data_IF_241008390546
#
_entry.id   IF_241008390546
#
_cell.length_a   1.000
_cell.length_b   1.000
_cell.length_c   1.000
_cell.angle_alpha   90.00
_cell.angle_beta   90.00
_cell.angle_gamma   90.00
#
_symmetry.space_group_name_H-M   'P 1'
#
loop_
_entity.id
_entity.type
_entity.pdbx_description
1 polymer ?
#
# COMPACT_ATOMS: atom_id res chain seq x y z
N UNK A 1 -17.23 12.24 -133.65
CA UNK A 1 -16.07 13.26 -134.09
C UNK A 1 -15.70 12.86 -135.36
N UNK A 2 -16.17 12.79 -136.11
CA UNK A 2 -15.51 13.67 -137.39
C UNK A 2 -14.71 12.79 -138.70
N UNK A 3 -16.07 12.75 -139.50
CA UNK A 3 -16.01 13.39 -140.81
C UNK A 3 -14.82 12.85 -141.87
N UNK A 4 -15.07 12.77 -143.32
CA UNK A 4 -14.68 13.11 -144.50
C UNK A 4 -13.85 11.76 -144.97
N UNK A 5 -13.94 11.45 -146.24
CA UNK A 5 -14.01 11.89 -147.95
C UNK A 5 -14.53 10.71 -148.47
N UNK A 6 -15.47 10.37 -149.33
CA UNK A 6 -16.09 11.09 -150.63
C UNK A 6 -14.66 11.02 -152.07
N UNK A 7 -15.53 10.88 -153.23
CA UNK A 7 -14.59 11.04 -154.03
C UNK A 7 -13.76 9.74 -155.41
N UNK A 8 -13.62 9.01 -155.53
CA UNK A 8 -13.89 9.30 -157.37
C UNK A 8 -14.27 8.17 -158.04
N UNK A 9 -14.99 8.15 -159.55
CA UNK A 9 -15.59 9.00 -160.21
C UNK A 9 -16.57 8.18 -161.43
N UNK A 10 -17.36 8.34 -162.07
CA UNK A 10 -18.27 7.67 -162.86
C UNK A 10 -18.19 9.05 -163.60
N UNK A 11 -17.42 8.70 -165.53
CA UNK A 11 -18.26 8.84 -166.53
C UNK A 11 -17.42 8.72 -167.41
N UNK A 12 -17.78 7.83 -168.36
CA UNK A 12 -18.25 8.64 -169.76
C UNK A 12 -19.41 7.54 -170.40
N UNK A 13 -20.63 8.58 -170.79
CA UNK A 13 -21.94 7.69 -171.63
C UNK A 13 -21.67 8.44 -172.64
N UNK A 14 -21.84 7.58 -174.23
CA UNK A 14 -22.79 8.29 -174.75
C UNK A 14 -22.67 9.20 -175.86
N UNK A 15 -22.93 8.93 -177.11
CA UNK A 15 -22.78 9.87 -178.33
C UNK A 15 -21.88 9.00 -179.33
N UNK A 16 -22.29 9.20 -180.87
CA UNK A 16 -23.76 9.61 -181.59
C UNK A 16 -24.45 8.38 -182.17
N UNK A 17 -25.39 8.35 -182.52
CA UNK A 17 -26.21 7.57 -184.20
C UNK A 17 -26.51 8.38 -184.47
N UNK A 18 -26.46 8.60 -185.99
CA UNK A 18 -27.68 9.40 -186.74
C UNK A 18 -26.70 9.02 -188.18
N UNK A 19 -27.91 8.19 -189.03
CA UNK A 19 -28.21 9.13 -190.54
C UNK A 19 -27.42 9.92 -191.45
N UNK A 20 -27.80 9.67 -192.64
CA UNK A 20 -28.96 9.16 -193.89
C UNK A 20 -27.97 9.07 -195.09
N UNK A 21 -28.46 8.73 -196.20
CA UNK A 21 -29.02 9.37 -197.28
C UNK A 21 -28.35 10.00 -198.29
N UNK A 22 -28.37 9.15 -199.79
CA UNK A 22 -28.24 10.37 -201.17
C UNK A 22 -27.30 9.63 -202.10
N UNK A 23 -27.65 8.98 -203.29
CA UNK A 23 -28.56 9.62 -204.32
C UNK A 23 -27.40 9.82 -205.69
N UNK A 24 -27.56 8.87 -206.38
CA UNK A 24 -28.20 8.94 -207.89
C UNK A 24 -27.33 10.04 -209.36
N UNK A 25 -27.31 9.12 -210.20
CA UNK A 25 -27.31 10.01 -211.45
C UNK A 25 -25.55 9.92 -211.99
N UNK A 26 -25.65 10.28 -213.53
CA UNK A 26 -26.12 10.13 -214.55
C UNK A 26 -25.39 9.53 -216.09
N UNK A 27 -25.46 9.07 -216.86
CA UNK A 27 -26.28 9.74 -218.30
C UNK A 27 -26.58 8.35 -219.16
N UNK A 28 -27.52 8.76 -220.08
CA UNK A 28 -28.10 8.38 -221.30
C UNK A 28 -27.72 9.28 -222.54
N UNK A 29 -27.76 8.82 -223.49
CA UNK A 29 -27.65 9.34 -225.02
C UNK A 29 -28.13 8.35 -226.17
N UNK A 30 -29.05 8.50 -226.92
CA UNK A 30 -29.71 7.45 -227.90
C UNK A 30 -28.77 7.75 -229.78
N UNK A 31 -29.11 6.73 -230.79
CA UNK A 31 -29.42 7.06 -231.93
C UNK A 31 -29.36 5.71 -232.95
N UNK A 32 -30.32 4.99 -233.24
CA UNK A 32 -31.06 4.51 -234.73
C UNK A 32 -29.96 3.86 -235.63
N UNK A 33 -30.97 3.64 -236.91
CA UNK A 33 -30.69 2.40 -237.09
C UNK A 33 -30.64 1.85 -238.19
N UNK A 34 -29.89 0.40 -238.38
CA UNK A 34 -30.36 -0.36 -239.64
C UNK A 34 -29.63 -1.99 -240.04
N UNK A 35 -30.00 -2.99 -240.62
CA UNK A 35 -30.16 -4.20 -240.04
C UNK A 35 -29.09 -5.41 -240.20
N UNK A 36 -29.35 -6.65 -239.35
CA UNK A 36 -28.63 -7.72 -239.80
C UNK A 36 -28.18 -8.25 -238.53
N UNK A 37 -28.34 -9.54 -237.69
CA UNK A 37 -29.82 -10.45 -237.21
C UNK A 37 -28.69 -11.27 -236.21
N UNK A 38 -29.83 -11.38 -234.81
CA UNK A 38 -30.03 -12.06 -233.72
C UNK A 38 -29.22 -13.18 -233.17
N UNK A 39 -28.13 -13.68 -233.84
CA UNK A 39 -27.03 -14.71 -233.86
C UNK A 39 -26.15 -14.39 -232.79
N UNK A 40 -25.61 -13.20 -232.93
CA UNK A 40 -24.54 -12.13 -232.00
C UNK A 40 -25.17 -11.91 -230.44
N UNK A 41 -27.03 -12.03 -230.58
CA UNK A 41 -27.21 -11.46 -229.15
C UNK A 41 -27.33 -12.64 -227.98
N UNK A 42 -27.31 -13.98 -228.67
CA UNK A 42 -27.20 -15.48 -228.10
C UNK A 42 -26.46 -15.92 -227.34
N UNK A 43 -25.20 -15.69 -227.87
CA UNK A 43 -23.51 -15.93 -227.50
C UNK A 43 -23.55 -15.11 -226.83
N UNK A 44 -23.97 -13.87 -226.45
CA UNK A 44 -23.60 -12.89 -225.65
C UNK A 44 -24.29 -12.96 -224.29
N UNK A 45 -25.64 -13.25 -224.50
CA UNK A 45 -25.93 -13.86 -223.41
C UNK A 45 -25.74 -15.47 -222.84
N UNK A 46 -25.84 -15.98 -223.37
CA UNK A 46 -24.84 -17.64 -222.49
C UNK A 46 -23.72 -17.19 -221.64
N UNK A 47 -22.98 -16.11 -222.77
CA UNK A 47 -21.71 -15.85 -222.02
C UNK A 47 -22.14 -15.02 -220.66
N UNK A 48 -22.55 -13.92 -220.74
CA UNK A 48 -23.64 -12.81 -219.56
C UNK A 48 -23.83 -14.04 -218.44
N UNK A 49 -24.71 -15.31 -218.43
CA UNK A 49 -25.19 -15.89 -217.83
C UNK A 49 -23.93 -16.76 -217.03
N UNK A 50 -22.95 -17.62 -217.52
CA UNK A 50 -21.97 -17.94 -217.14
C UNK A 50 -21.12 -17.01 -216.55
N UNK A 51 -21.02 -15.89 -216.60
CA UNK A 51 -20.29 -14.68 -215.92
C UNK A 51 -21.33 -14.39 -215.12
N UNK A 52 -22.17 -14.24 -214.62
CA UNK A 52 -23.00 -14.43 -213.54
C UNK A 52 -23.06 -15.59 -212.67
N UNK A 53 -22.86 -17.01 -212.95
CA UNK A 53 -22.68 -17.68 -212.30
C UNK A 53 -21.46 -18.01 -211.47
N UNK A 54 -20.34 -17.78 -212.34
CA UNK A 54 -19.06 -17.51 -211.96
C UNK A 54 -18.72 -16.60 -211.03
N UNK A 55 -19.39 -15.35 -210.97
CA UNK A 55 -19.29 -14.16 -210.37
C UNK A 55 -20.09 -14.84 -208.84
N UNK A 56 -21.30 -15.11 -209.00
CA UNK A 56 -22.11 -15.50 -207.90
C UNK A 56 -21.30 -16.73 -207.20
N UNK A 57 -20.41 -17.91 -207.70
CA UNK A 57 -19.69 -19.03 -206.99
C UNK A 57 -18.54 -18.22 -206.25
N UNK A 58 -18.06 -17.11 -207.12
CA UNK A 58 -16.78 -16.79 -206.47
C UNK A 58 -17.27 -15.72 -205.30
N UNK A 59 -18.49 -14.91 -205.36
CA UNK A 59 -19.51 -14.52 -203.61
C UNK A 59 -19.30 -15.34 -202.75
N UNK A 60 -19.97 -16.45 -202.99
CA UNK A 60 -20.10 -17.46 -202.37
C UNK A 60 -19.08 -18.27 -201.81
N UNK A 61 -17.76 -18.24 -202.44
CA UNK A 61 -16.63 -18.79 -201.93
C UNK A 61 -16.21 -17.46 -201.08
N UNK A 62 -15.79 -16.19 -201.15
CA UNK A 62 -15.37 -15.26 -200.61
C UNK A 62 -16.75 -14.93 -199.49
N UNK A 63 -17.51 -14.99 -199.23
CA UNK A 63 -18.58 -15.20 -197.91
C UNK A 63 -18.25 -16.36 -197.19
N UNK A 64 -17.96 -17.60 -198.26
CA UNK A 64 -17.49 -18.90 -197.15
C UNK A 64 -16.21 -18.68 -196.35
N UNK A 65 -15.46 -18.25 -197.40
CA UNK A 65 -13.79 -17.76 -196.35
C UNK A 65 -14.10 -16.60 -195.48
N UNK A 66 -14.64 -16.00 -195.68
CA UNK A 66 -14.98 -14.66 -194.25
C UNK A 66 -15.69 -15.14 -193.46
N UNK A 67 -16.59 -16.31 -193.98
CA UNK A 67 -17.85 -16.93 -192.23
C UNK A 67 -16.71 -18.02 -191.70
N UNK A 68 -15.87 -18.66 -192.66
CA UNK A 68 -14.77 -19.96 -191.81
C UNK A 68 -13.39 -18.71 -190.98
N UNK A 69 -13.41 -17.92 -191.82
CA UNK A 69 -12.17 -16.94 -190.79
C UNK A 69 -12.95 -16.24 -189.62
N UNK A 70 -14.40 -15.96 -189.70
CA UNK A 70 -14.95 -15.68 -188.28
C UNK A 70 -15.36 -16.02 -187.91
N UNK A 71 -15.59 -17.60 -187.89
CA UNK A 71 -15.56 -18.64 -186.96
C UNK A 71 -14.37 -18.73 -186.05
N UNK A 72 -13.38 -18.83 -187.40
CA UNK A 72 -11.58 -19.16 -186.45
C UNK A 72 -12.06 -17.92 -185.21
N UNK A 73 -12.06 -16.81 -185.72
CA UNK A 73 -12.00 -15.86 -184.90
C UNK A 73 -12.72 -15.62 -183.22
N UNK A 74 -14.01 -16.36 -183.49
CA UNK A 74 -14.28 -16.59 -182.72
C UNK A 74 -14.41 -17.46 -181.36
N UNK A 75 -14.00 -18.46 -182.90
CA UNK A 75 -13.20 -19.74 -181.63
C UNK A 75 -12.35 -19.78 -180.84
N UNK A 76 -11.16 -18.91 -181.19
CA UNK A 76 -10.13 -18.40 -180.87
C UNK A 76 -10.60 -17.45 -180.42
N UNK A 77 -11.26 -16.45 -179.40
CA UNK A 77 -11.98 -15.58 -178.54
C UNK A 77 -12.59 -16.34 -177.64
N UNK A 78 -13.50 -17.30 -177.55
CA UNK A 78 -13.86 -18.48 -176.56
C UNK A 78 -13.00 -19.25 -176.12
N UNK A 79 -11.61 -19.37 -177.18
CA UNK A 79 -10.63 -20.46 -176.20
C UNK A 79 -10.12 -19.41 -175.49
N UNK A 80 -9.68 -17.86 -175.81
CA UNK A 80 -8.94 -17.25 -174.74
C UNK A 80 -10.11 -16.77 -174.00
N UNK A 81 -11.37 -16.56 -173.76
CA UNK A 81 -12.08 -15.82 -172.65
C UNK A 81 -12.18 -17.44 -171.64
N UNK A 82 -11.96 -18.73 -172.21
CA UNK A 82 -12.15 -19.87 -171.55
C UNK A 82 -10.88 -20.38 -170.29
N UNK A 83 -9.74 -19.56 -171.40
CA UNK A 83 -8.44 -20.26 -170.81
C UNK A 83 -8.45 -18.63 -169.77
N UNK A 84 -8.61 -17.51 -170.42
CA UNK A 84 -8.52 -16.32 -168.86
C UNK A 84 -9.63 -16.59 -167.43
N UNK A 85 -10.88 -17.13 -168.10
CA UNK A 85 -11.41 -18.06 -166.74
C UNK A 85 -11.03 -19.06 -166.15
N UNK A 86 -9.97 -20.19 -166.43
CA UNK A 86 -9.77 -20.87 -166.13
C UNK A 86 -8.51 -20.39 -165.15
N UNK A 87 -7.83 -19.66 -166.00
CA UNK A 87 -6.85 -19.00 -164.83
C UNK A 87 -7.04 -18.25 -163.77
N UNK A 88 -8.37 -17.40 -163.80
CA UNK A 88 -8.76 -17.04 -162.82
C UNK A 88 -9.65 -17.70 -161.55
N UNK A 89 -10.04 -18.47 -161.91
CA UNK A 89 -10.37 -19.80 -160.94
C UNK A 89 -9.23 -20.65 -160.49
N UNK A 90 -8.32 -20.69 -160.74
CA UNK A 90 -7.04 -21.49 -160.22
C UNK A 90 -6.26 -20.28 -159.13
N UNK A 91 -6.15 -18.90 -159.82
CA UNK A 91 -5.55 -17.95 -158.84
C UNK A 91 -6.61 -17.71 -157.75
N UNK A 92 -8.30 -18.12 -158.16
CA UNK A 92 -8.57 -18.14 -156.76
C UNK A 92 -8.74 -18.78 -155.85
N UNK A 93 -8.80 -20.26 -156.47
CA UNK A 93 -8.54 -21.70 -155.56
C UNK A 93 -6.89 -21.68 -154.85
N UNK A 94 -6.13 -20.85 -155.22
CA UNK A 94 -4.96 -20.68 -154.81
C UNK A 94 -5.20 -19.51 -153.62
N UNK A 95 -5.56 -18.72 -154.13
CA UNK A 95 -5.72 -17.77 -153.00
C UNK A 95 -6.88 -18.23 -151.65
N UNK A 96 -8.00 -19.01 -152.03
CA UNK A 96 -8.69 -19.14 -151.02
C UNK A 96 -7.75 -20.66 -150.07
N UNK A 97 -7.03 -21.50 -150.62
CA UNK A 97 -5.94 -22.24 -150.24
C UNK A 97 -5.25 -21.57 -149.08
N UNK A 98 -4.68 -20.11 -149.93
CA UNK A 98 -4.06 -19.37 -148.58
C UNK A 98 -4.56 -18.66 -147.46
N UNK A 99 -5.83 -18.29 -147.55
CA UNK A 99 -6.89 -17.79 -146.76
C UNK A 99 -7.25 -18.98 -145.66
N UNK A 100 -7.15 -19.82 -146.16
CA UNK A 100 -7.81 -21.25 -145.38
C UNK A 100 -6.43 -21.43 -144.56
N UNK A 101 -5.25 -21.87 -145.20
CA UNK A 101 -4.13 -21.73 -144.54
C UNK A 101 -3.84 -20.93 -143.42
N UNK A 102 -4.15 -19.54 -143.64
CA UNK A 102 -4.08 -17.91 -142.41
C UNK A 102 -5.10 -18.40 -141.65
N UNK A 103 -6.48 -18.64 -141.57
CA UNK A 103 -7.84 -19.52 -140.65
C UNK A 103 -7.31 -20.70 -139.90
N UNK A 104 -6.60 -21.87 -140.31
CA UNK A 104 -6.03 -22.58 -139.69
C UNK A 104 -4.85 -22.04 -138.37
N UNK A 105 -4.10 -21.32 -138.90
CA UNK A 105 -3.03 -20.74 -138.38
C UNK A 105 -3.31 -20.12 -137.41
N UNK A 106 -4.33 -19.01 -137.59
CA UNK A 106 -5.38 -18.41 -136.76
C UNK A 106 -5.85 -19.58 -135.84
N UNK A 107 -6.43 -20.41 -136.00
CA UNK A 107 -7.13 -21.22 -135.05
C UNK A 107 -6.29 -21.72 -134.26
N UNK A 108 -5.17 -22.57 -134.83
CA UNK A 108 -3.96 -22.48 -133.83
C UNK A 108 -3.21 -21.65 -132.73
N UNK A 109 -3.27 -20.57 -132.87
CA UNK A 109 -2.98 -19.68 -132.11
C UNK A 109 -3.74 -19.23 -131.25
N UNK A 110 -5.20 -19.28 -131.36
CA UNK A 110 -6.09 -18.87 -130.46
C UNK A 110 -6.41 -20.14 -129.44
N UNK A 111 -5.89 -21.44 -129.89
CA UNK A 111 -6.06 -22.26 -129.22
C UNK A 111 -4.99 -22.54 -128.25
N UNK A 112 -3.56 -22.29 -128.89
CA UNK A 112 -2.02 -22.12 -128.07
C UNK A 112 -2.82 -21.14 -126.76
N UNK A 113 -3.15 -19.77 -127.34
CA UNK A 113 -3.18 -18.75 -126.55
C UNK A 113 -4.77 -19.29 -125.27
N UNK A 114 -5.63 -19.65 -125.84
CA UNK A 114 -6.54 -20.49 -125.01
C UNK A 114 -5.57 -21.82 -123.70
N UNK A 115 -5.16 -22.42 -124.07
CA UNK A 115 -4.35 -23.21 -123.33
C UNK A 115 -3.55 -22.34 -122.23
N UNK A 116 -2.58 -21.63 -122.79
CA UNK A 116 -1.62 -20.82 -121.57
C UNK A 116 -2.19 -19.88 -121.12
N UNK A 117 -3.60 -18.97 -121.36
CA UNK A 117 -4.55 -18.81 -120.28
C UNK A 117 -4.71 -19.65 -119.32
N UNK A 118 -5.31 -21.34 -119.36
CA UNK A 118 -5.99 -21.76 -118.65
C UNK A 118 -5.24 -22.07 -117.95
N UNK A 119 -3.51 -22.30 -118.30
CA UNK A 119 -2.55 -22.61 -117.20
C UNK A 119 -2.59 -21.57 -116.30
N UNK A 120 -2.63 -20.67 -116.65
CA UNK A 120 -2.32 -19.83 -115.93
C UNK A 120 -3.16 -19.25 -114.91
N UNK A 121 -4.80 -19.69 -115.40
CA UNK A 121 -6.02 -19.54 -114.23
C UNK A 121 -5.18 -20.61 -113.23
N UNK A 122 -5.11 -22.18 -113.62
CA UNK A 122 -4.55 -22.89 -112.62
C UNK A 122 -3.64 -22.57 -111.93
N UNK A 123 -2.35 -22.20 -112.31
CA UNK A 123 -1.38 -21.47 -111.24
C UNK A 123 -1.91 -20.51 -110.23
N UNK A 124 -2.57 -19.39 -111.13
CA UNK A 124 -3.00 -18.42 -110.08
C UNK A 124 -3.94 -18.92 -109.30
N UNK A 125 -4.49 -19.88 -109.43
CA UNK A 125 -6.19 -20.65 -108.55
C UNK A 125 -5.04 -21.20 -107.40
N UNK A 126 -3.98 -21.95 -107.50
CA UNK A 126 -3.47 -22.69 -106.75
C UNK A 126 -2.25 -22.21 -106.23
N UNK A 127 -1.79 -20.42 -106.40
CA UNK A 127 -0.93 -19.58 -106.02
C UNK A 127 -2.37 -19.17 -104.71
N UNK A 128 -3.89 -18.70 -105.17
CA UNK A 128 -4.47 -18.45 -104.13
C UNK A 128 -5.03 -19.19 -102.91
N UNK A 129 -5.10 -20.53 -103.38
CA UNK A 129 -5.28 -21.49 -102.08
C UNK A 129 -3.88 -21.75 -101.34
N UNK A 130 -2.65 -21.34 -101.96
CA UNK A 130 -1.97 -21.76 -101.45
C UNK A 130 -1.21 -20.41 -100.47
N UNK A 131 -1.91 -19.45 -100.67
CA UNK A 131 -1.45 -17.70 -99.75
C UNK A 131 -2.84 -17.88 -98.85
N UNK A 132 -3.65 -18.41 -98.58
CA UNK A 132 -4.81 -18.44 -97.74
C UNK A 132 -4.88 -19.27 -96.52
N UNK A 133 -3.86 -21.21 -96.99
CA UNK A 133 -3.47 -21.42 -96.14
C UNK A 133 -2.44 -21.43 -95.54
N UNK A 134 -1.34 -20.29 -95.64
CA UNK A 134 -0.44 -19.59 -95.19
C UNK A 134 -1.03 -18.81 -94.43
N UNK A 135 -1.87 -17.67 -94.62
CA UNK A 135 -2.76 -17.01 -93.64
C UNK A 135 -3.36 -17.51 -92.82
N UNK A 136 -4.32 -18.93 -93.23
CA UNK A 136 -4.67 -19.25 -92.10
C UNK A 136 -3.48 -19.83 -90.85
N UNK A 137 -2.46 -20.54 -91.11
CA UNK A 137 -1.22 -20.83 -90.30
C UNK A 137 -0.55 -19.63 -89.72
N UNK A 138 -0.65 -18.27 -90.38
CA UNK A 138 -0.14 -16.86 -89.65
C UNK A 138 -1.04 -16.63 -88.33
N UNK A 139 -2.26 -16.68 -88.27
CA UNK A 139 -3.31 -16.43 -87.67
C UNK A 139 -3.65 -17.54 -86.67
N UNK A 140 -3.24 -18.99 -86.51
CA UNK A 140 -3.21 -19.87 -85.73
C UNK A 140 -1.88 -19.56 -84.92
N UNK A 141 -0.86 -19.11 -85.33
CA UNK A 141 0.59 -18.65 -84.60
C UNK A 141 0.59 -17.59 -84.03
N UNK A 142 -0.24 -16.29 -84.41
CA UNK A 142 -0.62 -15.31 -83.63
C UNK A 142 -1.71 -15.15 -82.80
N UNK A 143 -2.76 -16.53 -82.91
CA UNK A 143 -3.47 -17.06 -81.44
C UNK A 143 -2.32 -17.33 -80.51
N UNK A 144 -2.23 -18.10 -80.78
CA UNK A 144 -1.24 -18.74 -79.86
C UNK A 144 -0.26 -17.89 -79.39
N UNK A 145 0.90 -16.91 -80.01
CA UNK A 145 1.61 -15.42 -79.47
C UNK A 145 0.94 -14.94 -78.79
N UNK A 146 -0.90 -14.73 -79.36
CA UNK A 146 -1.37 -13.55 -78.01
C UNK A 146 -1.56 -14.91 -76.66
N UNK A 147 -2.34 -15.77 -76.68
CA UNK A 147 -2.48 -16.48 -75.53
C UNK A 147 -1.12 -16.83 -74.38
N UNK A 148 -0.05 -17.17 -75.41
CA UNK A 148 1.00 -17.21 -75.06
C UNK A 148 1.66 -16.08 -73.76
N UNK A 149 1.87 -14.79 -74.32
CA UNK A 149 1.67 -13.45 -74.26
C UNK A 149 0.82 -13.02 -72.82
N UNK A 150 -0.24 -13.56 -72.89
CA UNK A 150 -1.62 -13.23 -71.63
C UNK A 150 -0.57 -14.05 -70.26
N UNK A 151 -0.84 -15.36 -70.89
CA UNK A 151 -0.08 -16.64 -69.81
C UNK A 151 1.80 -16.09 -69.03
N UNK A 152 1.99 -15.34 -69.70
CA UNK A 152 3.47 -14.69 -69.68
C UNK A 152 2.99 -13.13 -68.65
N UNK A 153 1.63 -12.58 -69.03
CA UNK A 153 1.48 -11.68 -68.07
C UNK A 153 0.76 -11.71 -66.44
N UNK A 154 0.15 -13.00 -66.70
CA UNK A 154 -0.82 -13.71 -65.37
C UNK A 154 0.93 -14.12 -64.09
N UNK A 155 1.50 -14.72 -65.53
CA UNK A 155 2.91 -15.40 -64.31
C UNK A 155 3.81 -13.96 -64.03
N UNK A 156 3.89 -13.30 -64.70
CA UNK A 156 4.62 -12.13 -64.45
C UNK A 156 3.60 -11.13 -62.87
N UNK A 157 2.61 -11.25 -63.06
CA UNK A 157 1.60 -10.19 -61.25
C UNK A 157 1.85 -11.48 -60.89
N UNK A 158 1.43 -13.26 -60.63
CA UNK A 158 2.09 -14.35 -59.66
C UNK A 158 3.06 -13.62 -59.28
N UNK A 159 4.19 -13.55 -59.49
CA UNK A 159 5.64 -13.14 -59.51
C UNK A 159 5.79 -12.41 -58.53
N UNK A 160 5.14 -11.05 -59.52
CA UNK A 160 5.13 -9.95 -58.36
C UNK A 160 4.37 -10.02 -57.17
N UNK A 161 3.37 -10.65 -57.11
CA UNK A 161 2.33 -10.99 -55.74
C UNK A 161 3.45 -11.75 -54.70
N UNK A 162 3.76 -12.67 -55.46
CA UNK A 162 5.06 -13.54 -54.84
C UNK A 162 5.75 -12.95 -53.65
N UNK A 163 6.25 -12.30 -54.59
CA UNK A 163 7.45 -11.43 -54.19
C UNK A 163 7.52 -10.28 -53.04
N UNK A 164 5.93 -9.83 -53.22
CA UNK A 164 5.52 -8.52 -52.44
C UNK A 164 5.24 -9.65 -50.88
N UNK A 165 4.17 -10.57 -51.00
CA UNK A 165 4.43 -11.49 -49.69
C UNK A 165 5.58 -12.04 -49.11
N UNK A 166 6.13 -12.59 -50.08
CA UNK A 166 7.82 -12.55 -49.25
C UNK A 166 8.57 -11.78 -48.12
N UNK A 167 8.25 -10.47 -48.91
CA UNK A 167 8.42 -9.12 -48.53
C UNK A 167 8.19 -8.30 -47.56
N UNK A 168 6.93 -8.99 -47.13
CA UNK A 168 5.78 -8.50 -45.82
C UNK A 168 6.60 -9.93 -45.12
N UNK A 169 6.29 -11.30 -45.16
CA UNK A 169 6.86 -11.97 -44.22
C UNK A 169 7.89 -11.44 -43.99
N UNK A 170 9.09 -11.71 -44.36
CA UNK A 170 10.43 -10.98 -43.82
C UNK A 170 10.38 -10.33 -43.28
N UNK A 171 9.31 -8.89 -43.18
CA UNK A 171 8.95 -7.83 -42.06
C UNK A 171 8.67 -8.37 -40.68
N UNK A 172 7.90 -9.30 -41.44
CA UNK A 172 6.87 -9.52 -40.18
C UNK A 172 8.13 -10.25 -39.14
N UNK A 173 8.91 -11.20 -39.81
CA UNK A 173 9.43 -12.05 -39.26
C UNK A 173 10.61 -11.01 -38.80
N UNK A 174 11.28 -9.87 -39.08
CA UNK A 174 12.15 -9.20 -38.70
C UNK A 174 11.86 -8.50 -37.18
N UNK A 175 10.62 -8.37 -37.35
CA UNK A 175 9.83 -7.54 -35.71
C UNK A 175 9.68 -9.17 -34.79
N UNK A 176 9.16 -9.73 -35.38
CA UNK A 176 9.01 -11.02 -34.42
C UNK A 176 10.82 -11.57 -33.60
N UNK A 177 11.30 -11.19 -34.67
CA UNK A 177 12.95 -11.73 -34.10
C UNK A 177 13.33 -10.41 -33.07
N UNK A 178 13.21 -9.45 -33.35
CA UNK A 178 13.58 -8.13 -32.26
C UNK A 178 12.87 -8.22 -31.14
N UNK A 179 11.27 -8.14 -31.63
CA UNK A 179 10.82 -8.57 -29.67
C UNK A 179 10.90 -10.03 -29.09
N UNK A 180 11.70 -10.83 -29.41
CA UNK A 180 12.29 -12.16 -29.40
C UNK A 180 13.54 -11.87 -28.35
N UNK A 181 14.28 -10.67 -28.96
CA UNK A 181 15.29 -10.48 -28.38
C UNK A 181 15.15 -9.66 -27.24
N UNK A 182 14.70 -8.61 -27.56
CA UNK A 182 13.87 -8.03 -25.97
C UNK A 182 13.64 -8.59 -25.32
N UNK A 183 12.73 -9.75 -25.42
CA UNK A 183 12.41 -10.31 -24.17
C UNK A 183 13.71 -11.51 -23.46
N UNK A 184 14.66 -11.84 -24.14
CA UNK A 184 15.40 -12.23 -23.74
C UNK A 184 16.64 -11.63 -22.82
N UNK A 185 16.52 -10.82 -23.73
CA UNK A 185 17.31 -9.58 -22.93
C UNK A 185 16.73 -9.12 -21.21
N UNK A 186 15.19 -9.09 -21.33
CA UNK A 186 14.21 -8.83 -20.05
C UNK A 186 14.68 -10.02 -19.53
N UNK A 187 14.61 -11.23 -19.83
CA UNK A 187 14.83 -12.03 -18.90
C UNK A 187 16.12 -12.71 -18.25
N UNK A 188 17.23 -12.41 -18.69
CA UNK A 188 18.85 -12.60 -18.63
C UNK A 188 18.74 -11.52 -17.81
N UNK A 189 18.30 -10.08 -17.82
CA UNK A 189 17.97 -9.09 -16.24
C UNK A 189 17.48 -9.49 -15.25
N UNK A 190 16.36 -10.27 -15.18
CA UNK A 190 15.70 -10.55 -14.23
C UNK A 190 16.39 -11.88 -13.54
N UNK A 191 16.83 -12.31 -14.35
CA UNK A 191 17.84 -14.06 -13.65
C UNK A 191 19.47 -13.19 -12.76
N UNK A 192 19.88 -11.91 -13.36
CA UNK A 192 20.73 -11.41 -12.78
C UNK A 192 20.56 -10.88 -11.58
N UNK A 193 18.97 -9.95 -11.11
CA UNK A 193 18.63 -9.90 -10.11
C UNK A 193 18.21 -10.60 -9.29
N UNK A 194 17.76 -11.93 -9.79
CA UNK A 194 17.25 -12.95 -8.67
C UNK A 194 18.63 -13.90 -8.28
N UNK A 195 19.50 -13.88 -9.26
CA UNK A 195 21.36 -14.24 -8.51
C UNK A 195 21.94 -13.22 -7.47
N UNK A 196 21.44 -12.08 -7.61
CA UNK A 196 21.96 -11.17 -6.60
C UNK A 196 21.40 -11.51 -5.63
N UNK A 197 20.03 -11.28 -5.55
CA UNK A 197 19.09 -11.50 -4.06
C UNK A 197 19.31 -12.66 -3.74
N UNK A 198 19.69 -13.84 -4.21
CA UNK A 198 20.23 -15.03 -3.13
C UNK A 198 21.97 -15.14 -2.93
N UNK A 199 22.68 -14.43 -3.67
CA UNK A 199 24.12 -13.86 -2.81
C UNK A 199 23.81 -13.34 -1.82
N UNK A 200 22.55 -11.89 -1.68
CA UNK A 200 22.34 -11.30 -0.29
C UNK A 200 21.53 -11.91 0.52
N UNK A 201 21.07 -13.20 0.47
CA UNK A 201 20.36 -14.30 1.46
C UNK A 201 21.79 -14.91 1.86
N UNK A 202 22.32 -15.55 1.07
CA UNK A 202 23.74 -15.93 1.82
C UNK A 202 24.65 -15.10 2.29
N UNK A 203 24.71 -13.85 2.28
CA UNK A 203 25.43 -12.25 3.01
C UNK A 203 24.79 -12.67 4.32
N UNK A 204 23.51 -12.67 4.31
CA UNK A 204 22.76 -12.42 5.50
C UNK A 204 22.67 -13.53 6.36
N UNK A 205 22.10 -14.65 6.05
CA UNK A 205 22.58 -15.78 6.51
C UNK A 205 23.82 -15.93 7.42
N UNK A 206 25.39 -15.55 6.71
CA UNK A 206 26.32 -15.80 7.26
C UNK A 206 26.40 -14.52 8.24
N UNK A 207 26.20 -13.56 7.61
CA UNK A 207 25.86 -12.72 9.19
C UNK A 207 25.19 -13.04 10.58
N UNK A 208 23.91 -13.78 10.25
CA UNK A 208 23.14 -14.05 11.33
C UNK A 208 23.92 -15.34 12.13
N UNK A 209 24.70 -16.14 11.47
CA UNK A 209 25.14 -17.40 12.16
C UNK A 209 26.55 -16.53 12.68
N UNK A 210 27.24 -15.65 12.59
CA UNK A 210 28.35 -14.77 12.97
C UNK A 210 27.44 -14.00 14.26
N UNK A 211 26.68 -13.60 14.43
CA UNK A 211 25.57 -12.53 15.05
C UNK A 211 25.43 -14.07 16.15
N UNK A 212 24.93 -15.24 15.80
CA UNK A 212 24.23 -15.94 17.14
C UNK A 212 25.73 -16.55 17.68
N UNK A 213 27.02 -16.34 17.28
CA UNK A 213 28.12 -16.81 17.72
C UNK A 213 28.76 -16.11 18.89
N UNK A 214 28.18 -14.70 18.30
CA UNK A 214 28.96 -13.51 19.20
C UNK A 214 27.44 -13.06 20.00
N UNK A 215 26.17 -14.01 20.24
CA UNK A 215 25.60 -13.41 20.92
C UNK A 215 25.62 -14.71 22.24
N UNK A 216 26.38 -16.03 21.89
CA UNK A 216 26.85 -17.07 23.03
C UNK A 216 27.70 -16.34 23.66
N UNK A 217 28.79 -16.03 22.69
CA UNK A 217 30.05 -15.60 23.58
C UNK A 217 29.38 -14.56 24.37
N UNK A 218 28.64 -13.79 23.87
CA UNK A 218 28.21 -12.44 25.16
C UNK A 218 27.85 -13.10 26.47
N UNK A 219 27.04 -14.13 25.89
CA UNK A 219 26.24 -14.80 27.65
C UNK A 219 26.92 -15.16 28.45
N UNK A 220 28.27 -16.15 27.81
CA UNK A 220 29.16 -16.99 28.29
C UNK A 220 29.87 -15.90 29.47
N UNK A 221 30.32 -14.65 28.79
CA UNK A 221 30.84 -13.16 30.13
C UNK A 221 30.40 -13.08 30.47
N UNK A 222 28.66 -13.14 30.25
CA UNK A 222 27.96 -12.14 31.28
C UNK A 222 27.83 -13.14 32.40
N UNK A 223 27.79 -14.99 32.27
CA UNK A 223 27.86 -15.43 33.10
C UNK A 223 29.13 -15.61 34.13
N UNK A 224 30.26 -15.47 33.06
CA UNK A 224 31.22 -15.59 34.04
C UNK A 224 31.92 -14.18 34.82
N UNK A 225 31.03 -13.11 34.45
CA UNK A 225 31.07 -12.17 35.28
C UNK A 225 30.13 -12.11 36.43
N UNK A 226 28.79 -12.61 36.59
CA UNK A 226 28.12 -12.72 37.74
C UNK A 226 28.84 -14.07 38.57
N UNK A 227 29.48 -14.69 37.95
CA UNK A 227 29.92 -15.53 39.00
C UNK A 227 31.58 -15.01 39.27
N UNK A 228 32.20 -13.54 39.06
CA UNK A 228 33.23 -13.21 39.78
C UNK A 228 32.52 -12.26 40.52
N UNK A 229 30.92 -11.36 40.38
CA UNK A 229 30.97 -10.64 40.97
C UNK A 229 30.13 -11.47 42.61
N UNK A 230 29.86 -12.68 42.12
CA UNK A 230 29.32 -13.28 43.46
C UNK A 230 30.57 -14.10 44.49
N UNK A 231 31.48 -14.35 44.03
CA UNK A 231 32.98 -14.86 44.46
C UNK A 231 33.57 -13.30 45.09
N UNK A 232 33.47 -12.24 44.45
CA UNK A 232 33.91 -10.90 45.06
C UNK A 232 33.23 -10.60 46.60
N UNK A 233 32.05 -11.13 46.48
CA UNK A 233 31.14 -10.69 47.62
C UNK A 233 31.24 -11.85 48.34
N UNK A 234 31.62 -12.96 48.03
CA UNK A 234 31.76 -13.56 49.36
C UNK A 234 33.24 -13.06 49.88
N UNK A 235 34.49 -13.00 49.34
CA UNK A 235 35.35 -12.32 49.40
C UNK A 235 35.34 -11.07 50.47
N UNK A 236 34.58 -10.28 49.79
CA UNK A 236 33.80 -8.79 50.90
C UNK A 236 33.88 -9.51 52.17
N UNK A 237 32.59 -10.74 51.85
CA UNK A 237 32.10 -10.87 53.36
C UNK A 237 33.30 -11.15 54.24
N UNK A 238 34.45 -12.13 53.55
CA UNK A 238 34.99 -12.95 54.66
C UNK A 238 36.46 -11.96 55.29
N UNK A 239 36.41 -11.19 54.35
CA UNK A 239 37.25 -9.85 54.37
C UNK A 239 36.94 -9.57 56.01
N UNK A 240 35.10 -8.69 55.66
CA UNK A 240 34.71 -8.33 57.11
C UNK A 240 34.61 -9.44 58.21
N UNK A 241 34.42 -10.16 58.17
CA UNK A 241 34.96 -11.57 59.30
C UNK A 241 35.71 -11.36 60.13
N UNK A 242 37.38 -11.23 59.16
CA UNK A 242 38.33 -11.67 59.49
C UNK A 242 39.08 -10.19 59.92
N UNK A 243 38.54 -8.75 59.45
CA UNK A 243 38.79 -7.77 59.91
C UNK A 243 38.24 -7.48 61.69
N UNK A 244 36.89 -8.37 61.95
CA UNK A 244 36.41 -8.26 63.49
C UNK A 244 37.08 -9.76 64.17
N UNK A 245 38.23 -10.65 63.91
CA UNK A 245 38.97 -11.27 64.26
C UNK A 245 39.88 -10.55 65.45
N UNK A 246 40.53 -9.32 65.37
CA UNK A 246 41.30 -8.78 66.29
C UNK A 246 40.54 -8.59 67.49
N UNK A 247 39.60 -7.67 67.20
CA UNK A 247 38.25 -7.52 68.20
C UNK A 247 37.93 -8.90 69.29
N UNK A 248 37.00 -9.65 68.33
CA UNK A 248 36.64 -10.98 69.50
C UNK A 248 38.18 -11.36 70.17
N UNK A 249 39.46 -11.37 69.61
CA UNK A 249 40.52 -11.84 70.53
C UNK A 249 40.94 -11.46 71.57
N UNK A 250 40.49 -9.81 71.35
CA UNK A 250 40.52 -9.04 72.28
C UNK A 250 39.73 -9.07 73.36
N UNK A 251 38.47 -9.41 73.32
CA UNK A 251 37.03 -9.74 74.01
C UNK A 251 37.17 -10.78 74.68
N UNK A 252 38.27 -12.13 74.25
CA UNK A 252 38.39 -13.23 74.82
C UNK A 252 39.35 -13.17 75.69
N UNK A 253 40.87 -12.78 75.55
CA UNK A 253 41.49 -12.21 76.12
C UNK A 253 41.01 -11.16 77.42
N UNK A 254 40.37 -10.51 77.35
CA UNK A 254 39.48 -9.62 78.51
C UNK A 254 39.13 -10.57 79.52
N UNK A 255 37.83 -11.49 78.51
CA UNK A 255 37.11 -12.38 79.55
C UNK A 255 37.71 -13.62 80.02
N UNK A 256 39.10 -14.15 79.55
CA UNK A 256 39.94 -14.57 79.94
C UNK A 256 40.61 -13.70 81.41
N UNK A 257 40.93 -12.73 81.57
CA UNK A 257 41.84 -11.43 82.50
C UNK A 257 41.04 -11.47 83.40
N UNK A 258 39.41 -11.34 83.13
CA UNK A 258 38.07 -11.31 84.10
C UNK A 258 38.34 -12.92 84.88
N UNK A 259 38.57 -13.87 83.96
CA UNK A 259 38.00 -15.24 84.43
C UNK A 259 39.20 -15.40 85.59
N UNK A 260 40.54 -14.73 85.89
CA UNK A 260 41.57 -15.32 86.74
C UNK A 260 41.81 -14.39 87.98
N UNK A 261 40.78 -12.99 87.51
CA UNK A 261 40.55 -12.01 88.66
C UNK A 261 39.31 -12.46 89.38
N UNK A 262 38.21 -13.17 88.93
CA UNK A 262 37.54 -13.73 89.84
C UNK A 262 37.60 -14.91 90.57
N UNK A 263 38.70 -15.89 89.69
CA UNK A 263 39.11 -17.10 90.47
C UNK A 263 40.48 -16.72 92.01
N UNK A 264 41.31 -15.59 91.50
CA UNK A 264 41.75 -14.91 92.34
C UNK A 264 41.17 -14.46 93.53
N UNK A 265 40.19 -13.93 93.70
CA UNK A 265 39.26 -12.95 94.44
C UNK A 265 38.21 -14.09 95.10
N UNK A 266 37.91 -15.28 94.08
CA UNK A 266 37.08 -16.08 95.07
C UNK A 266 38.26 -17.00 96.16
N UNK A 267 39.33 -17.29 95.92
CA UNK A 267 40.35 -17.64 96.59
C UNK A 267 40.79 -16.60 97.89
N UNK A 268 40.70 -15.09 97.92
CA UNK A 268 40.90 -14.33 98.84
C UNK A 268 39.42 -14.40 99.46
N UNK A 269 38.38 -14.73 98.77
CA UNK A 269 37.15 -14.61 99.65
C UNK A 269 37.96 -16.04 100.45
N UNK A 270 37.35 -17.08 99.97
CA UNK A 270 37.71 -18.26 100.68
C UNK A 270 38.88 -18.31 102.15
N UNK A 271 39.64 -17.49 102.25
CA UNK A 271 40.72 -17.11 102.92
C UNK A 271 40.30 -16.46 104.05
N UNK A 272 39.32 -15.62 103.89
CA UNK A 272 38.51 -14.13 104.57
C UNK A 272 37.19 -15.21 105.49
N UNK A 273 37.00 -16.55 104.44
CA UNK A 273 35.75 -17.32 105.42
C UNK A 273 37.02 -17.98 106.04
N UNK A 274 38.13 -18.71 105.65
CA UNK A 274 38.51 -19.50 106.56
C UNK A 274 39.20 -18.41 107.79
N UNK A 275 39.63 -17.31 108.31
CA UNK A 275 39.79 -16.45 109.00
C UNK A 275 38.01 -16.27 110.01
N UNK A 276 37.40 -16.17 109.52
CA UNK A 276 35.94 -15.82 110.08
C UNK A 276 35.94 -17.04 110.63
N UNK A 277 35.91 -18.37 109.51
CA UNK A 277 35.21 -20.02 110.90
C UNK A 277 36.38 -19.60 111.64
N UNK A 278 37.97 -19.05 111.74
CA UNK A 278 39.10 -19.39 112.45
C UNK A 278 38.58 -18.45 114.04
N UNK A 279 37.58 -17.08 113.65
CA UNK A 279 37.52 -16.65 114.89
C UNK A 279 35.99 -17.28 115.65
N UNK A 280 34.97 -17.79 114.91
CA UNK A 280 33.97 -18.70 114.97
C UNK A 280 34.20 -19.39 116.23
N UNK A 281 35.49 -20.40 115.80
CA UNK A 281 35.82 -21.45 116.58
C UNK A 281 36.07 -20.92 117.70
N UNK A 282 36.78 -19.68 117.94
CA UNK A 282 37.54 -19.19 118.92
C UNK A 282 36.33 -18.82 119.90
N UNK A 283 35.54 -18.29 119.55
CA UNK A 283 34.28 -17.97 119.58
C UNK A 283 33.38 -19.12 120.33
N UNK A 284 33.26 -19.97 119.59
CA UNK A 284 32.30 -21.47 120.20
C UNK A 284 33.33 -22.12 121.00
N UNK A 285 34.66 -21.53 121.17
CA UNK A 285 35.76 -22.50 122.71
C UNK A 285 35.22 -21.35 123.90
N UNK A 286 35.19 -20.24 123.83
CA UNK A 286 34.49 -19.02 124.24
C UNK A 286 33.33 -19.62 124.89
N UNK A 287 32.25 -19.80 124.54
CA UNK A 287 31.03 -19.98 124.60
C UNK A 287 30.84 -21.91 125.28
N UNK A 288 31.93 -22.42 124.73
CA UNK A 288 32.12 -24.22 125.35
C UNK A 288 32.92 -23.50 126.54
N UNK A 289 32.91 -23.03 127.49
CA UNK A 289 34.27 -22.57 128.61
C UNK A 289 33.01 -22.16 129.34
N UNK A 290 32.40 -20.68 128.59
CA UNK A 290 31.20 -20.37 129.30
C UNK A 290 29.95 -21.11 129.99
N UNK A 291 29.99 -22.16 128.99
CA UNK A 291 28.94 -23.06 129.21
C UNK A 291 28.94 -24.24 130.63
N UNK A 292 30.33 -24.56 130.30
CA UNK A 292 30.93 -25.56 131.64
C UNK A 292 31.18 -24.44 132.58
N UNK A 293 31.52 -23.02 132.57
CA UNK A 293 31.18 -22.24 133.95
C UNK A 293 29.77 -22.50 134.48
N UNK A 294 28.81 -22.31 133.36
CA UNK A 294 27.01 -22.36 134.15
C UNK A 294 27.10 -23.59 134.06
N UNK A 295 27.47 -24.64 134.02
CA UNK A 295 27.05 -26.30 134.09
C UNK A 295 27.89 -26.13 135.50
N UNK A 296 28.86 -25.48 135.85
CA UNK A 296 29.77 -25.60 137.15
C UNK A 296 28.82 -24.92 138.34
N UNK A 297 28.83 -23.94 137.63
CA UNK A 297 27.84 -23.33 138.84
C UNK A 297 26.47 -23.81 139.15
N UNK A 298 25.68 -24.54 138.04
CA UNK A 298 24.39 -25.24 138.44
C UNK A 298 24.75 -26.75 139.53
N UNK A 299 26.37 -27.45 139.01
CA UNK A 299 26.39 -28.31 139.67
C UNK A 299 27.03 -27.83 140.69
N UNK A 300 27.30 -26.50 141.52
CA UNK A 300 27.96 -26.10 142.89
C UNK A 300 26.35 -25.84 143.28
N UNK A 301 25.21 -25.66 142.72
CA UNK A 301 23.50 -25.26 142.96
C UNK A 301 22.75 -26.92 143.08
N UNK A 302 23.36 -27.82 142.33
CA UNK A 302 22.60 -28.94 142.94
C UNK A 302 23.79 -29.98 144.27
N UNK A 303 25.07 -29.39 144.82
CA UNK A 303 25.68 -29.77 145.67
C UNK A 303 25.17 -29.31 146.93
N UNK A 304 24.78 -27.83 146.38
CA UNK A 304 24.28 -27.17 147.57
C UNK A 304 22.82 -27.63 148.12
N UNK A 305 21.99 -28.25 146.83
CA UNK A 305 20.89 -28.66 147.44
C UNK A 305 20.97 -29.82 148.02
N UNK A 306 21.70 -30.95 148.00
CA UNK A 306 22.11 -31.93 148.64
C UNK A 306 22.91 -32.05 150.21
N UNK A 307 23.16 -30.77 150.56
CA UNK A 307 24.01 -30.54 151.67
C UNK A 307 23.18 -29.64 152.61
N UNK A 308 21.62 -29.85 152.72
CA UNK A 308 20.74 -29.16 153.41
C UNK A 308 19.72 -30.34 154.01
N UNK A 309 19.90 -31.29 154.69
CA UNK A 309 18.94 -32.20 155.45
C UNK A 309 18.31 -31.56 156.82
N UNK A 310 17.47 -32.36 156.89
CA UNK A 310 16.73 -31.89 158.46
C UNK A 310 17.55 -31.38 159.35
N UNK A 311 16.93 -30.27 159.64
CA UNK A 311 16.94 -29.14 160.59
C UNK A 311 18.81 -28.70 160.89
N UNK A 312 19.03 -27.41 160.81
CA UNK A 312 19.94 -26.70 161.91
C UNK A 312 21.06 -26.98 162.78
N UNK A 313 21.89 -25.84 162.63
CA UNK A 313 22.09 -24.52 162.61
C UNK A 313 23.31 -24.23 162.35
N UNK A 314 23.86 -23.18 161.96
CA UNK A 314 24.88 -21.87 162.76
C UNK A 314 24.90 -20.90 161.93
N UNK A 315 24.71 -19.52 162.52
CA UNK A 315 25.79 -18.96 163.52
C UNK A 315 25.85 -18.82 164.65
N UNK A 316 27.10 -19.39 164.69
CA UNK A 316 27.71 -19.79 166.06
C UNK A 316 28.32 -18.16 166.35
N UNK A 317 27.47 -17.77 167.60
CA UNK A 317 27.93 -17.27 168.75
C UNK A 317 27.36 -15.55 168.48
N UNK A 318 27.13 -14.97 169.90
CA UNK A 318 26.49 -14.05 170.13
C UNK A 318 26.10 -12.46 169.51
N UNK A 319 28.14 -12.35 169.02
CA UNK A 319 28.06 -10.79 168.67
C UNK A 319 27.54 -10.66 167.38
N UNK A 320 27.55 -11.62 166.16
CA UNK A 320 26.98 -11.69 165.24
C UNK A 320 25.12 -11.40 164.85
N UNK A 321 24.52 -11.97 165.80
CA UNK A 321 23.36 -11.92 166.54
C UNK A 321 22.70 -10.52 166.97
N UNK A 322 23.88 -10.16 167.53
CA UNK A 322 23.91 -8.19 168.11
C UNK A 322 24.09 -7.32 166.50
N UNK A 323 24.93 -7.86 165.75
CA UNK A 323 24.75 -6.93 164.38
C UNK A 323 23.57 -7.59 163.67
N UNK A 324 23.25 -8.61 163.64
CA UNK A 324 21.74 -8.77 162.91
C UNK A 324 20.58 -8.02 163.46
N UNK A 325 20.42 -8.55 165.22
CA UNK A 325 19.62 -7.74 165.67
C UNK A 325 19.58 -6.24 165.77
N UNK A 326 20.56 -5.68 165.74
CA UNK A 326 20.83 -4.19 165.42
C UNK A 326 20.31 -3.75 164.12
N UNK A 327 20.74 -4.86 163.27
CA UNK A 327 20.46 -4.42 161.79
C UNK A 327 18.87 -4.81 161.68
N UNK A 328 18.42 -6.14 161.90
CA UNK A 328 16.83 -6.16 162.21
C UNK A 328 16.07 -5.32 162.99
N UNK A 329 16.42 -4.71 164.08
CA UNK A 329 16.02 -4.37 164.78
C UNK A 329 15.80 -2.23 164.02
N UNK A 330 17.16 -1.93 163.44
CA UNK A 330 17.29 -0.63 162.52
C UNK A 330 16.51 -1.05 161.45
N UNK A 331 15.91 -2.22 160.42
CA UNK A 331 14.90 -2.59 160.01
C UNK A 331 13.38 -2.24 160.11
N UNK A 332 13.82 -2.96 161.75
CA UNK A 332 12.31 -2.78 162.15
C UNK A 332 11.62 -1.90 162.22
N UNK A 333 12.87 -0.67 162.94
CA UNK A 333 12.53 0.30 163.46
C UNK A 333 12.51 1.57 162.06
N UNK A 334 13.06 1.15 160.83
CA UNK A 334 12.98 1.61 159.75
C UNK A 334 11.38 1.60 159.10
N UNK A 335 10.78 0.06 159.08
CA UNK A 335 9.68 -0.41 158.92
C UNK A 335 8.67 -0.30 159.73
N UNK A 336 9.10 0.24 160.96
CA UNK A 336 7.52 0.95 161.66
C UNK A 336 7.86 2.57 162.07
N UNK A 337 9.18 2.78 161.66
CA UNK A 337 8.82 4.24 161.27
C UNK A 337 8.42 4.58 159.40
N UNK A 338 8.58 3.32 158.65
CA UNK A 338 7.30 3.37 157.38
C UNK A 338 6.63 2.94 157.62
N UNK A 339 5.86 2.22 158.05
CA UNK A 339 4.74 1.59 158.32
C UNK A 339 3.81 3.28 159.37
N UNK A 340 4.94 3.75 160.12
CA UNK A 340 4.07 4.79 160.74
C UNK A 340 3.86 5.97 159.68
N UNK A 341 5.07 6.20 158.82
CA UNK A 341 4.95 6.77 158.04
C UNK A 341 4.05 6.72 156.68
N UNK A 342 3.72 5.54 156.31
CA UNK A 342 2.82 4.98 155.44
C UNK A 342 1.33 5.81 155.82
N UNK A 343 1.17 5.40 157.16
CA UNK A 343 -0.02 5.16 158.49
C UNK A 343 -0.28 6.49 158.53
N UNK A 344 0.83 7.34 158.41
CA UNK A 344 0.76 8.92 158.58
C UNK A 344 0.51 9.99 157.03
N UNK A 345 1.15 9.05 156.05
CA UNK A 345 0.32 9.57 154.88
C UNK A 345 -0.42 8.77 154.10
N UNK A 346 -0.92 7.97 154.34
CA UNK A 346 -2.55 7.46 154.65
C UNK A 346 -3.20 8.48 155.60
N UNK A 347 -3.10 8.84 156.79
CA UNK A 347 -3.60 9.68 157.22
C UNK A 347 -3.84 11.46 156.24
N UNK A 348 -2.61 11.37 155.75
CA UNK A 348 -2.29 13.08 155.66
C UNK A 348 -2.88 12.78 153.90
N UNK A 349 -3.10 11.51 153.57
CA UNK A 349 -3.62 11.10 152.14
C UNK A 349 -5.12 11.29 152.71
N UNK A 350 -5.88 11.18 153.26
CA UNK A 350 -6.83 10.96 154.32
C UNK A 350 -7.97 12.38 154.54
N UNK A 351 -6.36 13.23 154.88
CA UNK A 351 -6.92 14.34 155.42
C UNK A 351 -6.54 15.44 153.97
N UNK A 352 -5.88 15.09 153.15
CA UNK A 352 -6.02 15.88 152.33
C UNK A 352 -7.23 15.70 150.72
N UNK A 353 -7.58 14.10 151.07
CA UNK A 353 -8.67 13.48 150.29
C UNK A 353 -10.16 14.52 151.33
N UNK A 354 -10.21 14.81 152.17
CA UNK A 354 -11.14 15.21 153.07
C UNK A 354 -10.90 16.77 153.02
N UNK A 355 -10.29 17.27 153.05
CA UNK A 355 -9.47 18.95 152.37
C UNK A 355 -9.96 18.72 150.74
N UNK A 356 -9.46 18.18 149.98
CA UNK A 356 -10.01 17.68 148.69
C UNK A 356 -11.48 18.23 148.51
N UNK A 357 -11.97 17.31 149.38
CA UNK A 357 -13.72 17.22 149.07
C UNK A 357 -14.33 18.62 150.20
N UNK A 358 -13.29 18.76 151.35
CA UNK A 358 -13.91 20.10 151.47
C UNK A 358 -14.13 21.28 150.56
N UNK A 359 -12.84 21.31 149.55
CA UNK A 359 -12.33 22.50 148.09
C UNK A 359 -13.30 22.35 147.29
N UNK A 360 -14.21 20.32 147.39
CA UNK A 360 -15.20 20.31 145.75
C UNK A 360 -16.32 20.82 147.03
N UNK A 361 -16.63 20.61 148.09
CA UNK A 361 -17.50 21.38 148.37
C UNK A 361 -17.42 22.85 148.39
N UNK A 362 -16.38 23.38 148.90
CA UNK A 362 -16.45 24.71 148.30
C UNK A 362 -16.64 25.27 146.91
N UNK A 363 -15.60 24.81 146.22
CA UNK A 363 -15.75 24.75 144.53
C UNK A 363 -17.32 24.81 144.01
N UNK A 364 -18.05 23.38 145.07
CA UNK A 364 -19.47 23.59 144.09
C UNK A 364 -20.42 24.38 145.45
N UNK A 365 -20.00 25.34 145.93
CA UNK A 365 -21.01 26.48 147.02
C UNK A 365 -20.23 27.60 146.18
N UNK A 366 -19.22 27.75 145.52
CA UNK A 366 -18.53 28.58 144.50
C UNK A 366 -19.88 28.39 143.32
N UNK A 367 -19.91 27.29 142.73
CA UNK A 367 -20.36 27.37 141.40
C UNK A 367 -22.16 27.37 141.93
N UNK A 368 -22.50 27.39 142.94
CA UNK A 368 -23.70 27.60 143.51
C UNK A 368 -23.81 29.24 143.61
N UNK A 369 -22.78 29.79 144.27
CA UNK A 369 -23.09 31.75 144.19
C UNK A 369 -22.59 31.88 143.25
N UNK A 370 -21.92 31.12 142.28
CA UNK A 370 -21.69 31.75 140.76
C UNK A 370 -23.02 31.52 139.94
N UNK A 371 -23.62 30.56 140.14
CA UNK A 371 -24.93 30.02 139.33
C UNK A 371 -25.97 31.25 140.26
N UNK A 372 -25.98 31.45 141.35
CA UNK A 372 -26.82 32.82 141.80
C UNK A 372 -26.55 33.70 141.91
N UNK A 373 -24.95 34.21 141.93
CA UNK A 373 -24.51 35.71 140.82
C UNK A 373 -24.95 35.85 139.61
N UNK A 374 -24.96 34.65 138.21
CA UNK A 374 -25.63 34.18 137.21
C UNK A 374 -27.13 35.35 137.32
N UNK A 375 -27.61 34.19 137.95
CA UNK A 375 -29.38 34.59 138.44
C UNK A 375 -29.48 35.80 138.67
N UNK A 376 -28.67 36.89 139.84
CA UNK A 376 -28.42 37.76 140.13
C UNK A 376 -27.94 38.82 139.58
N UNK A 377 -26.98 38.62 138.57
CA UNK A 377 -27.04 39.35 137.45
C UNK A 377 -27.87 39.43 136.31
N UNK A 378 -28.44 37.79 135.75
CA UNK A 378 -30.28 38.29 135.00
C UNK A 378 -30.75 38.77 135.82
N UNK A 379 -31.13 39.06 137.11
CA UNK A 379 -32.13 39.76 137.50
C UNK A 379 -31.94 41.17 137.83
N UNK A 380 -30.51 41.56 137.85
CA UNK A 380 -29.82 42.95 137.11
C UNK A 380 -30.12 43.23 136.08
N UNK A 381 -29.70 42.53 135.16
CA UNK A 381 -30.13 42.49 133.48
C UNK A 381 -31.43 43.36 133.45
N UNK A 382 -32.43 41.93 133.79
CA UNK A 382 -33.87 42.86 134.34
C UNK A 382 -34.09 43.57 134.87
N UNK A 383 -33.53 43.99 135.83
CA UNK A 383 -33.66 45.37 136.27
C UNK A 383 -33.10 46.35 135.77
N UNK A 384 -32.30 46.49 134.97
CA UNK A 384 -31.45 47.27 133.97
C UNK A 384 -32.68 47.79 132.80
N UNK A 385 -32.71 46.66 132.50
CA UNK A 385 -33.57 46.73 131.23
C UNK A 385 -34.87 47.18 132.34
N UNK A 386 -35.31 46.88 133.23
CA UNK A 386 -36.48 47.73 133.73
C UNK A 386 -36.22 49.25 133.72
N UNK A 387 -34.70 49.37 134.17
CA UNK A 387 -34.43 51.17 134.47
C UNK A 387 -34.28 51.50 133.17
N UNK A 388 -34.02 50.49 131.90
CA UNK A 388 -33.67 51.35 130.81
C UNK A 388 -35.26 51.92 130.49
N UNK A 389 -36.28 50.69 130.68
CA UNK A 389 -37.98 51.01 130.67
C UNK A 389 -38.05 52.49 131.22
N UNK A 390 -37.22 52.69 132.96
CA UNK A 390 -37.70 53.95 133.60
C UNK A 390 -36.95 55.04 133.35
N UNK A 391 -35.94 55.02 132.37
CA UNK A 391 -34.93 56.02 131.36
C UNK A 391 -35.68 56.32 130.52
N UNK A 392 -36.42 55.43 129.98
CA UNK A 392 -37.22 55.55 128.28
C UNK A 392 -38.71 56.74 128.95
N UNK A 393 -39.21 56.32 130.41
CA UNK A 393 -40.78 57.11 131.28
C UNK A 393 -39.65 58.44 131.51
N UNK A 394 -38.99 58.08 131.88
CA UNK A 394 -38.10 59.39 132.55
C UNK A 394 -37.19 60.65 131.49
N UNK A 395 -37.22 59.79 130.27
CA UNK A 395 -36.99 60.55 128.95
C UNK A 395 -38.67 60.89 128.60
N UNK A 396 -39.72 60.49 128.45
CA UNK A 396 -40.77 60.84 128.06
C UNK A 396 -41.51 61.50 129.08
N UNK A 397 -41.09 61.49 130.04
CA UNK A 397 -41.42 62.65 131.27
C UNK A 397 -40.53 63.76 131.32
N UNK A 398 -39.63 64.11 130.70
CA UNK A 398 -38.28 64.81 130.80
C UNK A 398 -39.41 65.74 129.50
N UNK A 399 -39.62 65.01 128.26
CA UNK A 399 -40.30 65.11 127.04
C UNK A 399 -41.46 65.55 127.89
N UNK A 400 -42.48 65.02 128.87
CA UNK A 400 -43.69 66.11 129.89
C UNK A 400 -43.41 67.51 129.81
N UNK A 401 -42.26 67.50 130.93
CA UNK A 401 -41.43 68.42 131.50
C UNK A 401 -41.08 69.41 130.71
N UNK A 402 -40.55 69.26 129.61
CA UNK A 402 -40.22 70.07 128.30
C UNK A 402 -41.52 70.74 127.85
N UNK A 403 -42.34 70.14 127.88
CA UNK A 403 -43.86 70.59 127.21
C UNK A 403 -44.76 71.18 128.25
N UNK A 404 -43.96 71.19 129.61
CA UNK A 404 -45.04 71.65 130.78
C UNK A 404 -43.94 72.97 131.15
N UNK A 405 -42.84 73.19 130.27
CA UNK A 405 -42.01 74.17 130.40
C UNK A 405 -42.49 74.82 129.33
N UNK A 406 -42.79 74.56 127.96
CA UNK A 406 -43.76 75.33 126.84
C UNK A 406 -44.92 75.48 128.10
N UNK A 407 -45.41 74.98 128.82
CA UNK A 407 -46.40 75.92 129.71
C UNK A 407 -46.29 77.03 130.90
N UNK A 408 -44.65 76.74 131.44
CA UNK A 408 -45.05 77.30 132.27
C UNK A 408 -44.00 78.87 132.05
N UNK A 409 -43.44 78.46 130.39
CA UNK A 409 -43.39 79.65 129.65
C UNK A 409 -44.44 80.49 129.58
N UNK A 410 -45.75 80.07 129.39
CA UNK A 410 -46.73 80.20 129.63
C UNK A 410 -47.30 80.57 130.67
N UNK A 411 -46.94 80.74 131.64
CA UNK A 411 -47.26 80.90 133.14
C UNK A 411 -46.11 81.74 134.05
N UNK A 412 -44.88 81.95 133.94
CA UNK A 412 -44.14 82.82 133.96
C UNK A 412 -44.65 84.10 133.79
N UNK A 413 -45.33 84.09 132.10
CA UNK A 413 -45.91 85.29 131.27
C UNK A 413 -46.47 85.95 132.28
N UNK A 414 -47.38 84.94 133.10
CA UNK A 414 -48.43 85.44 133.90
C UNK A 414 -48.36 85.39 135.48
N UNK A 415 -47.47 85.59 136.26
CA UNK A 415 -48.13 85.81 137.72
C UNK A 415 -46.32 85.98 138.41
N UNK A 416 -45.80 86.51 137.37
CA UNK A 416 -44.80 87.86 137.95
C UNK A 416 -45.95 89.18 138.44
N UNK A 417 -47.07 88.84 137.67
CA UNK A 417 -47.85 90.16 138.29
C UNK A 417 -48.34 90.22 139.68
N UNK A 418 -48.08 88.90 140.59
CA UNK A 418 -48.42 88.37 141.99
C UNK A 418 -47.30 89.07 143.38
N UNK A 419 -45.59 88.97 142.70
CA UNK A 419 -44.54 88.78 143.68
C UNK A 419 -44.65 91.01 143.87
N UNK A 420 -45.57 91.27 142.75
CA UNK A 420 -46.12 92.94 142.78
C UNK A 420 -47.27 92.95 144.11
N UNK A 421 -47.32 91.61 144.66
CA UNK A 421 -47.97 92.26 146.23
C UNK A 421 -46.85 91.70 147.19
N UNK A 422 -45.76 91.24 147.00
CA UNK A 422 -45.01 92.14 147.02
C UNK A 422 -44.77 93.13 148.25
N UNK A 423 -43.33 92.75 149.38
CA UNK A 423 -42.83 94.35 149.95
C UNK A 423 -44.17 94.46 151.35
N UNK A 424 -45.41 93.78 151.36
CA UNK A 424 -46.72 94.05 152.44
C UNK A 424 -46.75 93.42 153.48
N UNK A 425 -46.16 92.29 153.65
CA UNK A 425 -45.65 91.64 154.63
C UNK A 425 -44.60 91.07 155.41
N UNK A 426 -43.49 91.51 154.72
CA UNK A 426 -42.44 91.55 155.05
C UNK A 426 -42.10 92.65 156.29
N UNK A 427 -42.68 91.95 157.34
CA UNK A 427 -43.26 92.95 158.07
C UNK A 427 -43.09 93.31 159.47
N UNK A 428 -43.15 92.26 159.97
CA UNK A 428 -44.27 92.26 161.24
C UNK A 428 -44.05 91.10 162.22
N UNK A 429 -43.26 91.07 163.09
CA UNK A 429 -42.84 91.42 164.13
C UNK A 429 -42.28 89.85 165.33
#
# INVERSE_FOLDING_TARGET
IVFNLLKTFDTYAALYKDESSGEDSFLKIDSLPRPDSLQIQYEQKMKAEQIHSDTRLLQMEREKMQMELSHKRARIELEKTANLNADKFEREAECNQELLKRIKLCQERETEAKNTLQEQLEVNKTCRENIETLNKKLEEKETKLAEANETISCLKGKVSESQWNTMNQETEMKKQQSQNQELTEQVDVLHKKWQEAIQQIQVLQAKEQLMSKKEQKIQDLEQKLSTQEQDAVIVKNMKRKLAQFPQMERELQQLREENTYLREMRENNGLLKEEVEGLQRKLERFEKVHAELVALELENKKLREKLDQSTGLDIRGPDDVSRHIIGLQQRELVLKEQNAAITNRARLLENARKQLQEKFLKVQSQLLEEKQKCEQQEAMVKNLQKHVKLLTNARDRVNSIVQSYDVEMNQSERLLQLNIRVQEAEELV
#
